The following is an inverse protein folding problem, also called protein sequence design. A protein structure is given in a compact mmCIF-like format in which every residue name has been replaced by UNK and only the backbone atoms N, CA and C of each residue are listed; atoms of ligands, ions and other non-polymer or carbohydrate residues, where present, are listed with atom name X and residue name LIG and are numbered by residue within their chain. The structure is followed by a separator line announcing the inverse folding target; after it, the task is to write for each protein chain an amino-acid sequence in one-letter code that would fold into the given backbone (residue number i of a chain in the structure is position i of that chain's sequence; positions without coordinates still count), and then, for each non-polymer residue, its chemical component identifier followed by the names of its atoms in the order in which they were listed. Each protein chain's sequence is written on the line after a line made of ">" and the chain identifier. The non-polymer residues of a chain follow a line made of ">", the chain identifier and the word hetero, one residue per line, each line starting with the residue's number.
data_IF_861718852816
#
_entry.id   IF_861718852816
#
_cell.length_a   1.000
_cell.length_b   1.000
_cell.length_c   1.000
_cell.angle_alpha   90.00
_cell.angle_beta   90.00
_cell.angle_gamma   90.00
#
_symmetry.space_group_name_H-M   'P 1'
#
loop_
_entity.id
_entity.type
_entity.pdbx_description
1 polymer ?
#
# COMPACT_ATOMS: atom_id res chain seq x y z
N UNK A 1 3.51 -0.39 -28.17
CA UNK A 1 2.88 -1.69 -27.37
C UNK A 1 1.70 -1.32 -26.41
N UNK A 2 0.88 -2.75 -26.53
CA UNK A 2 -0.54 -2.10 -26.10
C UNK A 2 -0.68 -2.04 -24.77
N UNK A 3 0.14 -2.82 -24.33
CA UNK A 3 0.40 -2.83 -22.17
C UNK A 3 0.48 -2.04 -21.92
N UNK A 4 1.66 -0.90 -22.24
CA UNK A 4 1.89 0.26 -22.20
C UNK A 4 0.66 1.44 -21.94
N UNK A 5 -0.29 1.29 -22.92
CA UNK A 5 -0.85 2.06 -22.98
C UNK A 5 -2.75 1.74 -21.76
N UNK A 6 -3.46 2.86 -21.88
CA UNK A 6 -4.67 2.50 -21.27
C UNK A 6 -5.20 1.28 -22.07
N UNK A 7 -5.84 1.31 -23.00
CA UNK A 7 -6.32 0.22 -23.80
C UNK A 7 -5.92 -1.50 -23.06
N UNK A 8 -4.71 -1.31 -22.91
CA UNK A 8 -4.61 -2.58 -22.37
C UNK A 8 -5.48 -3.01 -20.91
N UNK A 9 -5.09 -1.86 -19.98
CA UNK A 9 -6.41 -2.16 -18.85
C UNK A 9 -7.63 -2.49 -19.27
N UNK A 10 -8.34 -1.09 -20.16
CA UNK A 10 -9.76 -1.44 -20.11
C UNK A 10 -9.94 -2.55 -21.36
N UNK A 11 -9.48 -3.36 -22.05
CA UNK A 11 -9.99 -3.71 -22.66
C UNK A 11 -9.65 -4.96 -23.05
N UNK A 12 -7.96 -5.39 -22.44
CA UNK A 12 -7.70 -6.81 -21.91
C UNK A 12 -7.28 -7.03 -20.73
N UNK A 13 -7.91 -6.15 -19.56
CA UNK A 13 -7.81 -6.59 -18.15
C UNK A 13 -5.85 -6.97 -18.15
N UNK A 14 -5.41 -6.69 -18.94
CA UNK A 14 -3.80 -6.47 -18.53
C UNK A 14 -3.01 -5.54 -18.70
N UNK A 15 -1.64 -5.60 -17.78
CA UNK A 15 -1.37 -4.22 -18.15
C UNK A 15 0.10 -4.02 -17.56
N UNK A 16 0.99 -2.88 -17.92
CA UNK A 16 2.27 -3.02 -17.05
C UNK A 16 2.28 -1.50 -16.21
N UNK A 17 2.81 -1.43 -15.58
CA UNK A 17 2.88 0.00 -14.74
C UNK A 17 2.58 1.18 -15.42
N UNK A 18 3.31 1.34 -16.89
CA UNK A 18 2.45 2.49 -17.23
C UNK A 18 1.09 2.71 -17.43
N UNK A 19 0.76 1.57 -17.97
CA UNK A 19 -1.08 1.64 -18.24
C UNK A 19 -2.39 1.71 -17.07
N UNK A 20 -1.04 1.04 -16.03
CA UNK A 20 -1.89 1.31 -14.57
C UNK A 20 -1.78 2.88 -14.35
N UNK A 21 -0.75 3.48 -14.51
CA UNK A 21 -1.01 5.01 -13.75
C UNK A 21 -1.53 5.62 -14.97
N UNK A 22 -1.55 5.10 -16.53
CA UNK A 22 -2.29 5.96 -17.16
C UNK A 22 -3.76 5.94 -16.87
N UNK A 23 -4.29 4.74 -16.74
CA UNK A 23 -5.78 4.27 -16.49
C UNK A 23 -6.02 4.89 -15.21
N UNK A 24 -5.05 4.86 -14.17
CA UNK A 24 -5.57 5.61 -12.90
C UNK A 24 -5.71 7.50 -13.08
N UNK A 25 -4.76 8.19 -13.51
CA UNK A 25 -4.89 9.39 -13.80
C UNK A 25 -5.84 9.52 -14.75
N UNK A 26 -6.56 8.75 -15.70
CA UNK A 26 -7.38 9.34 -16.41
C UNK A 26 -9.45 9.05 -15.70
N UNK A 27 -9.57 8.40 -14.90
CA UNK A 27 -10.21 8.06 -13.70
C UNK A 27 -10.27 9.28 -13.02
N UNK A 28 -9.23 9.53 -12.36
CA UNK A 28 -9.04 10.15 -11.11
C UNK A 28 -9.38 11.81 -11.85
N UNK A 29 -8.90 12.14 -12.68
CA UNK A 29 -9.18 13.69 -13.50
C UNK A 29 -10.78 13.12 -13.87
N UNK A 30 -11.87 12.18 -14.68
CA UNK A 30 -12.98 11.87 -14.84
C UNK A 30 -13.87 12.15 -13.51
N UNK A 31 -12.85 12.10 -12.55
CA UNK A 31 -13.88 11.83 -10.42
C UNK A 31 -13.70 13.69 -10.41
N UNK A 32 -12.90 14.58 -11.20
CA UNK A 32 -13.03 15.77 -10.66
C UNK A 32 -11.06 16.20 -9.53
N UNK A 33 -10.52 15.14 -9.67
CA UNK A 33 -8.80 15.15 -9.07
C UNK A 33 -7.99 15.68 -9.92
N UNK A 34 -7.50 16.35 -9.94
CA UNK A 34 -5.84 16.82 -9.89
C UNK A 34 -4.45 15.72 -9.88
N UNK A 35 -4.77 14.92 -11.29
CA UNK A 35 -3.61 13.86 -10.59
C UNK A 35 -3.18 13.53 -12.16
N UNK A 36 -1.67 13.49 -12.11
CA UNK A 36 -0.14 12.98 -12.97
C UNK A 36 0.49 11.44 -12.90
N UNK A 37 0.50 11.46 -14.20
CA UNK A 37 1.53 10.12 -13.80
C UNK A 37 3.11 10.75 -13.87
N UNK A 38 3.60 9.64 -12.82
CA UNK A 38 4.82 9.82 -12.97
C UNK A 38 5.42 9.03 -13.35
N UNK A 39 6.94 8.79 -13.78
CA UNK A 39 8.03 7.77 -14.52
C UNK A 39 9.48 7.84 -13.64
N UNK A 40 9.71 7.04 -12.99
CA UNK A 40 11.16 7.36 -12.69
C UNK A 40 11.95 5.61 -12.12
N UNK A 41 12.15 5.38 -11.28
CA UNK A 41 13.05 3.93 -11.01
C UNK A 41 12.48 3.64 -9.31
N UNK A 42 12.36 2.42 -9.11
CA UNK A 42 11.85 1.58 -7.85
C UNK A 42 13.80 1.68 -7.24
N UNK A 43 13.82 1.78 -6.03
CA UNK A 43 14.82 1.87 -5.23
C UNK A 43 15.33 0.51 -5.36
N UNK A 44 16.49 0.11 -5.21
CA UNK A 44 16.95 -1.06 -4.80
C UNK A 44 16.79 -1.74 -3.46
N UNK A 45 16.80 -2.61 -3.70
CA UNK A 45 15.89 -3.55 -2.44
C UNK A 45 14.06 -3.69 -2.16
N UNK A 46 13.74 -2.92 -2.80
CA UNK A 46 12.44 -2.65 -3.40
C UNK A 46 11.42 -3.75 -4.74
N UNK A 47 12.32 -4.44 -4.93
CA UNK A 47 12.28 -5.10 -6.27
C UNK A 47 12.29 -6.90 -5.98
N UNK A 48 12.00 -7.87 -6.06
CA UNK A 48 11.98 -9.37 -6.01
C UNK A 48 13.52 -9.23 -6.63
N UNK A 49 14.57 -10.17 -6.32
CA UNK A 49 15.57 -10.68 -6.91
C UNK A 49 15.90 -10.98 -8.56
N UNK A 50 14.70 -11.07 -8.99
CA UNK A 50 14.44 -11.79 -10.55
C UNK A 50 14.30 -10.69 -11.65
N UNK A 51 14.01 -8.80 -10.81
CA UNK A 51 13.68 -8.43 -12.08
C UNK A 51 15.30 -7.26 -12.20
N UNK A 52 15.75 -7.24 -13.20
CA UNK A 52 16.83 -6.05 -13.47
C UNK A 52 16.06 -4.64 -13.87
N UNK A 53 15.16 -4.61 -14.40
CA UNK A 53 14.54 -3.32 -14.65
C UNK A 53 13.63 -2.36 -13.80
N UNK A 54 14.22 -1.46 -13.64
CA UNK A 54 13.44 -0.80 -12.43
C UNK A 54 12.57 0.40 -12.40
N UNK A 55 12.27 0.38 -13.85
CA UNK A 55 11.73 1.45 -14.68
C UNK A 55 10.29 1.37 -13.87
N UNK A 56 9.57 2.44 -13.95
CA UNK A 56 7.84 2.43 -13.25
C UNK A 56 7.64 3.66 -13.30
N UNK A 57 6.07 3.50 -13.32
CA UNK A 57 4.86 4.53 -13.42
C UNK A 57 4.20 4.39 -11.88
N UNK A 58 3.78 5.54 -11.39
CA UNK A 58 3.33 5.66 -10.65
C UNK A 58 1.87 7.05 -10.81
N UNK A 59 1.37 7.47 -10.11
CA UNK A 59 0.45 8.58 -9.59
C UNK A 59 0.41 9.84 -8.71
N UNK A 60 0.56 10.79 -8.69
CA UNK A 60 0.90 12.17 -7.89
C UNK A 60 -0.52 12.52 -8.10
N UNK A 61 -1.17 13.02 -6.54
CA UNK A 61 -2.81 13.06 -7.02
C UNK A 61 -3.17 14.09 -5.68
N UNK A 62 -3.58 15.69 -6.13
CA UNK A 62 -4.33 16.06 -5.05
C UNK A 62 -5.15 15.63 -4.54
N UNK A 63 -5.40 15.76 -2.91
CA UNK A 63 -6.94 15.17 -2.82
C UNK A 63 -6.29 15.91 -1.37
N UNK A 64 -7.63 16.12 -0.51
CA UNK A 64 -7.83 17.00 0.82
C UNK A 64 -6.88 17.86 1.00
N UNK A 65 -6.76 18.41 -0.47
CA UNK A 65 -6.34 19.74 -0.08
C UNK A 65 -4.52 19.94 0.50
N UNK A 66 -3.91 18.38 -0.38
CA UNK A 66 -2.02 18.46 -0.39
C UNK A 66 -1.84 17.18 -1.75
N UNK A 67 -0.99 16.87 -1.47
CA UNK A 67 -0.28 16.14 -2.61
C UNK A 67 0.16 14.86 -2.12
N UNK A 68 -0.31 13.75 -2.42
CA UNK A 68 0.00 12.43 -2.19
C UNK A 68 -0.05 11.76 -3.38
N UNK A 69 0.74 10.40 -3.06
CA UNK A 69 1.55 9.45 -4.01
C UNK A 69 0.48 8.24 -4.09
N UNK A 70 0.41 7.66 -5.19
CA UNK A 70 -0.47 6.39 -4.92
C UNK A 70 -0.09 5.18 -6.56
N UNK A 71 0.37 4.17 -6.23
CA UNK A 71 0.79 3.33 -7.02
C UNK A 71 -0.49 2.13 -7.17
N UNK A 72 -1.41 2.52 -8.40
CA UNK A 72 -2.26 1.20 -8.16
C UNK A 72 -1.49 -0.09 -9.22
N UNK A 73 -0.09 -0.28 -9.85
CA UNK A 73 0.45 -1.32 -10.24
C UNK A 73 0.51 -2.12 -8.80
N UNK A 74 1.36 -1.61 -8.06
CA UNK A 74 1.69 -2.28 -6.55
C UNK A 74 0.74 -2.77 -5.68
N UNK A 75 -0.63 -2.19 -5.94
CA UNK A 75 -1.81 -1.97 -5.30
C UNK A 75 -3.08 -3.31 -5.50
N UNK A 76 -2.26 -3.68 -6.80
CA UNK A 76 -2.96 -4.65 -7.43
C UNK A 76 -2.82 -5.62 -7.26
N UNK A 77 -2.16 -6.37 -5.58
CA UNK A 77 -1.60 -7.37 -5.54
C UNK A 77 -2.97 -8.76 -5.02
N UNK A 78 -2.88 -9.99 -6.15
CA UNK A 78 -3.46 -11.31 -6.28
C UNK A 78 -2.58 -12.11 -5.27
N UNK A 79 -1.88 -11.90 -4.73
CA UNK A 79 -1.09 -12.99 -3.86
C UNK A 79 -1.46 -13.83 -3.21
N UNK A 80 -2.77 -12.77 -2.28
CA UNK A 80 -3.12 -13.59 -1.41
C UNK A 80 -4.64 -13.28 -1.55
N UNK A 81 -5.12 -13.75 -2.91
CA UNK A 81 -6.52 -13.45 -3.36
C UNK A 81 -6.84 -12.40 -3.41
N UNK A 82 -8.07 -11.99 -3.96
CA UNK A 82 -8.87 -10.63 -4.23
C UNK A 82 -8.78 -10.00 -2.79
N UNK A 83 -8.04 -9.01 -3.48
CA UNK A 83 -8.27 -8.14 -1.54
C UNK A 83 -7.72 -6.43 -2.43
N UNK A 84 -8.18 -5.31 -2.13
CA UNK A 84 -7.83 -4.51 -2.11
C UNK A 84 -6.30 -3.77 -0.99
N UNK A 85 -5.03 -3.79 -1.81
CA UNK A 85 -4.33 -3.47 -0.87
C UNK A 85 -3.61 -2.11 -0.80
N UNK A 86 -3.96 -0.97 0.20
CA UNK A 86 -3.90 0.14 0.46
C UNK A 86 -2.87 0.44 1.22
N UNK A 87 -1.40 -0.47 1.06
CA UNK A 87 0.18 0.07 1.16
C UNK A 87 0.49 1.09 0.17
N UNK A 88 0.30 0.94 -0.52
CA UNK A 88 0.37 1.66 -2.07
C UNK A 88 -0.45 3.13 -2.32
N UNK A 89 -1.35 3.37 -1.82
CA UNK A 89 -2.94 4.36 -1.41
C UNK A 89 -2.51 5.45 -0.69
N UNK A 90 -2.07 6.41 -1.27
CA UNK A 90 -2.26 7.82 -0.48
C UNK A 90 -1.06 8.21 0.31
N UNK A 91 -0.22 7.60 -0.18
CA UNK A 91 1.52 7.75 0.57
C UNK A 91 1.74 9.12 0.77
N UNK A 92 2.25 9.91 1.45
CA UNK A 92 3.39 10.80 1.93
C UNK A 92 4.36 10.94 1.05
N UNK A 93 5.18 12.16 0.82
CA UNK A 93 5.85 12.09 0.21
C UNK A 93 7.28 11.24 0.71
N UNK A 94 7.38 11.15 1.89
CA UNK A 94 8.55 10.26 2.80
C UNK A 94 8.09 9.46 2.23
N UNK A 95 7.11 8.64 2.46
CA UNK A 95 6.68 7.18 2.27
C UNK A 95 7.01 6.77 0.80
N UNK A 96 6.95 7.90 0.14
CA UNK A 96 6.67 7.39 -1.36
C UNK A 96 8.56 7.18 -1.75
N UNK A 97 9.11 7.79 -1.33
CA UNK A 97 10.59 8.21 -1.54
C UNK A 97 11.44 7.05 -1.04
N UNK A 98 10.46 6.36 0.11
CA UNK A 98 11.33 4.99 0.43
C UNK A 98 11.36 3.86 -0.60
N UNK A 99 10.63 4.04 -1.80
CA UNK A 99 9.96 2.92 -2.90
C UNK A 99 10.77 3.77 -4.37
N UNK A 100 10.40 4.55 -4.12
CA UNK A 100 10.48 5.36 -5.61
C UNK A 100 11.52 6.39 -5.97
N UNK A 101 12.50 6.63 -7.00
CA UNK A 101 13.28 7.94 -6.77
C UNK A 101 13.05 8.23 -8.84
N UNK A 102 13.46 9.52 -8.93
CA UNK A 102 13.33 10.24 -9.64
C UNK A 102 14.29 11.21 -10.12
N UNK A 103 14.71 11.68 -11.33
CA UNK A 103 16.08 12.47 -11.86
C UNK A 103 15.67 14.11 -11.74
N UNK A 104 14.19 14.25 -10.96
CA UNK A 104 13.62 16.01 -10.72
C UNK A 104 12.66 15.68 -9.66
N UNK A 105 12.74 17.27 -8.58
CA UNK A 105 11.79 16.87 -7.58
C UNK A 105 10.63 16.70 -7.91
N UNK A 106 9.83 16.26 -7.40
CA UNK A 106 8.07 16.04 -7.01
C UNK A 106 8.07 16.90 -5.71
N UNK A 107 6.57 17.34 -6.18
CA UNK A 107 5.90 17.99 -4.90
C UNK A 107 5.66 16.84 -3.14
N UNK A 108 6.36 18.04 -2.26
CA UNK A 108 6.07 17.21 -1.14
C UNK A 108 4.70 17.05 -0.55
N UNK A 109 4.25 16.65 0.55
CA UNK A 109 3.40 16.10 1.26
C UNK A 109 3.44 17.22 2.12
N UNK A 110 2.59 18.34 2.55
CA UNK A 110 2.71 19.42 3.67
C UNK A 110 2.56 18.78 4.65
N UNK A 111 1.56 18.07 5.25
CA UNK A 111 1.05 17.04 6.04
C UNK A 111 1.03 15.76 6.03
N UNK A 112 2.13 14.91 6.32
CA UNK A 112 2.32 13.38 6.04
C UNK A 112 1.66 12.87 6.73
N UNK A 113 0.45 13.31 8.44
CA UNK A 113 -0.34 12.88 9.08
C UNK A 113 -1.71 12.21 8.48
N UNK A 114 -1.55 13.04 7.06
CA UNK A 114 -3.05 12.45 6.40
C UNK A 114 -2.43 11.38 5.03
N UNK A 115 -1.68 10.92 5.25
CA UNK A 115 -1.33 9.59 4.49
C UNK A 115 -2.37 8.27 4.85
N UNK A 116 -2.47 7.59 4.51
CA UNK A 116 -3.96 6.65 4.05
C UNK A 116 -3.54 5.39 6.15
N UNK A 117 -2.86 5.35 5.90
CA UNK A 117 -2.25 4.96 7.37
C UNK A 117 -2.35 5.66 8.19
N UNK A 118 -1.63 6.58 8.27
CA UNK A 118 -1.57 7.98 9.39
C UNK A 118 -2.98 8.41 9.88
N UNK A 119 -3.76 8.80 8.64
CA UNK A 119 -5.08 9.34 8.85
C UNK A 119 -6.15 8.10 9.51
N UNK A 120 -5.83 6.98 9.51
CA UNK A 120 -6.99 5.88 9.77
C UNK A 120 -6.16 5.37 10.62
N UNK A 121 -5.19 5.72 11.61
CA UNK A 121 -5.03 5.18 12.73
C UNK A 121 -4.47 3.55 12.60
N UNK A 122 -3.95 3.08 11.62
CA UNK A 122 -3.44 1.67 11.19
C UNK A 122 -2.26 1.69 11.11
N UNK A 123 -1.12 2.91 12.12
CA UNK A 123 0.00 3.31 12.09
C UNK A 123 0.19 2.88 13.72
N UNK A 124 1.37 1.37 13.76
CA UNK A 124 1.56 0.82 14.87
C UNK A 124 3.19 1.19 15.26
N UNK A 125 3.69 1.18 16.44
CA UNK A 125 4.78 1.19 17.32
C UNK A 125 4.40 -0.07 18.14
N UNK A 126 3.90 -0.55 18.39
CA UNK A 126 3.92 -2.27 19.11
C UNK A 126 2.21 -2.62 18.87
N UNK A 127 2.24 -3.45 20.21
CA UNK A 127 0.63 -3.76 20.29
C UNK A 127 0.03 -3.17 20.71
N UNK A 128 -0.79 -2.17 20.03
CA UNK A 128 -1.85 -1.40 20.26
C UNK A 128 -3.09 -1.79 20.02
N UNK A 129 -4.33 -2.91 21.24
CA UNK A 129 -5.48 -3.32 21.09
C UNK A 129 -6.39 -2.75 20.48
N UNK A 130 -6.61 -1.09 20.95
CA UNK A 130 -7.84 -0.31 20.50
C UNK A 130 -7.29 -0.11 18.89
N UNK A 131 -6.34 -0.12 18.41
CA UNK A 131 -5.86 0.04 17.03
C UNK A 131 -6.26 -1.11 15.99
N UNK A 132 -5.61 -2.06 16.67
CA UNK A 132 -5.62 -3.45 15.76
C UNK A 132 -6.89 -4.15 15.76
N UNK A 133 -7.71 -3.59 16.55
CA UNK A 133 -9.69 -3.59 17.14
C UNK A 133 -9.97 -2.74 15.50
N UNK A 134 -10.08 -1.51 15.65
CA UNK A 134 -10.36 -0.64 14.92
C UNK A 134 -9.90 -0.99 13.03
N UNK A 135 -8.60 -1.67 13.21
CA UNK A 135 -7.85 -1.85 11.65
C UNK A 135 -8.78 -3.61 11.02
N UNK A 136 -9.14 -4.46 12.57
CA UNK A 136 -9.91 -5.52 11.82
C UNK A 136 -10.94 -5.24 11.31
N UNK A 137 -11.48 -4.38 12.39
CA UNK A 137 -13.62 -3.82 12.04
C UNK A 137 -13.11 -3.54 10.65
N UNK A 138 -12.24 -2.79 9.91
CA UNK A 138 -12.03 -2.33 8.85
C UNK A 138 -11.97 -3.07 7.91
N UNK A 139 -11.30 -4.34 7.94
CA UNK A 139 -11.34 -5.17 7.37
C UNK A 139 -12.03 -6.17 6.66
N UNK A 140 -13.17 -6.75 7.92
CA UNK A 140 -14.37 -7.20 8.23
C UNK A 140 -15.76 -6.33 7.39
N UNK A 141 -15.51 -5.09 7.26
CA UNK A 141 -16.60 -4.33 7.10
C UNK A 141 -16.27 -4.22 5.34
N UNK A 142 -14.89 -4.23 4.76
CA UNK A 142 -14.64 -4.66 3.31
C UNK A 142 -15.08 -5.97 3.02
N UNK A 143 -15.11 -7.08 3.72
CA UNK A 143 -15.00 -8.51 3.40
C UNK A 143 -13.86 -9.02 3.16
N UNK A 144 -12.72 -8.70 3.73
CA UNK A 144 -11.18 -8.89 3.55
C UNK A 144 -10.77 -10.12 4.39
N UNK A 145 -9.64 -10.47 4.30
CA UNK A 145 -9.16 -11.35 4.79
C UNK A 145 -7.26 -11.09 5.02
N UNK A 146 -6.94 -9.30 4.61
CA UNK A 146 -5.48 -9.14 4.90
C UNK A 146 -5.95 -8.08 5.69
N UNK A 147 -5.21 -8.09 6.98
CA UNK A 147 -5.11 -7.19 8.23
C UNK A 147 -3.70 -6.20 7.50
N UNK A 148 -3.71 -5.19 6.78
CA UNK A 148 -2.89 -4.52 6.61
C UNK A 148 -2.68 -3.20 7.46
N UNK A 149 -1.15 -3.18 7.93
CA UNK A 149 -0.54 -2.12 9.19
C UNK A 149 0.64 -1.24 8.35
N UNK A 150 1.20 -0.79 8.86
CA UNK A 150 2.34 -0.02 8.72
C UNK A 150 2.94 0.32 10.31
N UNK A 151 4.08 0.51 10.21
CA UNK A 151 4.82 1.17 11.44
C UNK A 151 6.01 1.77 10.87
N UNK A 152 7.19 2.09 11.99
CA UNK A 152 8.23 3.62 10.87
C UNK A 152 9.19 2.40 9.71
N UNK A 153 9.45 2.59 8.64
CA UNK A 153 10.41 2.19 8.07
C UNK A 153 11.41 1.27 9.04
N UNK A 154 11.95 0.42 8.62
CA UNK A 154 12.80 -0.89 9.22
C UNK A 154 12.41 -1.27 10.79
N UNK A 155 10.80 -1.35 10.66
CA UNK A 155 10.51 -1.04 11.98
C UNK A 155 9.50 -2.94 11.91
N UNK A 156 8.93 -3.12 10.80
CA UNK A 156 7.93 -3.80 10.33
C UNK A 156 8.25 -5.91 11.41
N UNK A 157 9.50 -5.70 11.23
CA UNK A 157 9.89 -6.93 12.07
C UNK A 157 9.31 -7.07 13.38
N UNK A 158 9.67 -6.23 14.06
CA UNK A 158 9.73 -5.79 15.46
C UNK A 158 8.03 -5.47 15.42
N UNK A 159 7.20 -4.72 14.54
CA UNK A 159 5.94 -4.90 14.63
C UNK A 159 5.10 -6.11 15.10
N UNK A 160 5.78 -7.35 14.14
CA UNK A 160 5.17 -8.58 14.30
C UNK A 160 5.11 -9.05 14.91
N UNK A 161 6.90 -8.75 15.54
CA UNK A 161 7.57 -9.99 16.82
C UNK A 161 6.31 -9.21 17.91
N UNK A 162 5.83 -8.14 18.23
CA UNK A 162 5.01 -7.23 19.47
C UNK A 162 3.83 -8.18 19.32
N UNK A 163 3.27 -8.23 17.95
CA UNK A 163 1.83 -9.17 17.54
C UNK A 163 1.62 -10.60 17.71
N UNK A 164 2.48 -11.24 17.37
CA UNK A 164 2.83 -12.81 17.70
C UNK A 164 2.75 -12.99 19.31
N UNK A 165 3.57 -11.99 19.96
CA UNK A 165 4.13 -12.32 20.85
C UNK A 165 2.65 -12.99 21.99
N UNK A 166 2.91 -14.38 22.55
CA UNK A 166 2.16 -14.51 23.99
C UNK A 166 0.76 -15.04 22.88
N UNK A 167 0.87 -15.03 21.98
CA UNK A 167 -0.64 -15.42 21.06
C UNK A 167 -1.68 -14.15 20.96
N UNK A 168 -0.99 -13.03 20.93
CA UNK A 168 -1.57 -11.91 21.40
C UNK A 168 -2.60 -11.35 19.89
N UNK A 169 -2.20 -11.68 18.84
CA UNK A 169 -2.96 -11.34 17.78
C UNK A 169 -4.14 -12.19 17.34
N UNK A 170 -3.54 -13.72 17.37
CA UNK A 170 -4.61 -14.92 17.54
C UNK A 170 -5.72 -14.89 18.73
N UNK A 171 -5.52 -14.49 19.87
CA UNK A 171 -7.06 -14.26 20.31
C UNK A 171 -7.40 -12.94 20.40
N UNK A 172 -6.71 -11.99 19.58
CA UNK A 172 -7.38 -11.28 19.11
C UNK A 172 -8.43 -11.10 18.13
N UNK A 173 -8.08 -11.62 17.25
CA UNK A 173 -8.70 -12.51 15.84
C UNK A 173 -9.88 -13.29 16.40
N UNK A 174 -9.68 -14.39 17.22
CA UNK A 174 -10.58 -15.42 17.76
C UNK A 174 -12.19 -14.32 18.14
N UNK A 175 -11.65 -13.29 19.24
CA UNK A 175 -12.67 -12.83 19.88
C UNK A 175 -13.43 -11.71 18.61
N UNK A 176 -12.69 -11.49 17.52
CA UNK A 176 -13.78 -11.45 16.30
C UNK A 176 -14.15 -11.94 15.83
N UNK A 177 -14.53 -13.33 15.81
CA UNK A 177 -14.77 -14.61 15.16
C UNK A 177 -14.23 -14.89 13.83
N UNK A 178 -12.55 -14.75 14.09
CA UNK A 178 -11.71 -15.41 13.51
C UNK A 178 -10.65 -16.64 13.54
N UNK A 179 -11.08 -17.59 13.87
CA UNK A 179 -10.32 -18.60 14.74
C UNK A 179 -9.30 -19.35 13.41
N UNK A 180 -8.29 -18.85 13.60
CA UNK A 180 -6.94 -18.67 12.62
C UNK A 180 -6.19 -19.77 13.95
N UNK A 181 -5.64 -20.91 13.32
CA UNK A 181 -4.17 -21.62 14.03
C UNK A 181 -2.69 -20.66 13.35
N UNK A 182 -2.50 -20.19 12.34
CA UNK A 182 -1.65 -19.97 11.58
C UNK A 182 -1.96 -18.45 11.03
N UNK A 183 -1.00 -17.56 10.56
CA UNK A 183 -0.89 -16.66 9.91
C UNK A 183 0.33 -15.89 8.59
N UNK A 184 -0.51 -16.19 7.57
CA UNK A 184 0.47 -15.70 6.62
C UNK A 184 0.50 -13.96 6.58
N UNK A 185 2.46 -13.90 6.03
CA UNK A 185 2.63 -12.37 6.63
C UNK A 185 3.43 -12.21 5.13
N UNK A 186 3.12 -10.51 4.75
CA UNK A 186 4.19 -10.11 4.02
C UNK A 186 4.58 -8.43 4.57
N UNK A 187 5.84 -8.11 4.52
CA UNK A 187 6.08 -7.23 4.85
C UNK A 187 7.51 -6.52 4.05
N UNK A 188 7.57 -5.07 4.07
CA UNK A 188 8.62 -4.23 3.27
C UNK A 188 8.81 -3.69 4.20
N UNK A 189 10.34 -3.73 4.82
CA UNK A 189 10.87 -2.72 5.92
C UNK A 189 11.16 -1.44 5.54
N UNK A 190 11.52 -1.06 4.16
CA UNK A 190 11.48 -0.07 3.83
C UNK A 190 10.22 1.33 4.06
N UNK A 191 9.25 0.59 3.85
CA UNK A 191 8.11 1.16 3.80
C UNK A 191 7.20 0.83 5.19
N UNK A 192 8.07 -0.24 6.20
CA UNK A 192 7.30 -0.33 7.71
C UNK A 192 5.74 -1.13 7.15
N UNK A 193 5.48 -1.66 6.12
CA UNK A 193 4.17 -2.36 5.80
C UNK A 193 4.51 -4.09 6.45
N UNK A 194 3.44 -4.11 7.40
CA UNK A 194 2.86 -5.29 7.51
C UNK A 194 1.54 -5.59 7.15
N UNK A 195 1.59 -6.84 5.82
CA UNK A 195 0.10 -7.64 6.01
C UNK A 195 -0.05 -8.95 6.61
N UNK A 196 -1.08 -9.30 7.13
CA UNK A 196 -1.43 -10.78 7.94
C UNK A 196 -2.86 -11.02 7.20
N UNK A 197 -2.12 -12.29 6.66
CA UNK A 197 -3.26 -12.97 5.99
C UNK A 197 -3.68 -14.06 6.28
N UNK A 198 -5.31 -14.81 6.75
CA UNK A 198 -5.66 -15.93 7.13
C UNK A 198 -6.86 -16.69 5.58
#
# INVERSE_FOLDING_TARGET
>A
DRDQQMDGFFLNGKSVCAGYARAYQYLMQKAGFRCTTISGELREGTLSAASQDRSHAWNLVWMDDDWFYVDATSGDVVQYGPHTCYQYFKMSSQEASQLYETTFSLPQTADPSQSYFRRHHFYLTGYEEAILQEAIDAMKERGDHVLELRSDPGQSEALREALVADDRIFRLLARNGIDVDTLGCAQMEALGSLELYY
#
